data_IF_588935524182
#
_entry.id   IF_588935524182
#
_cell.length_a   1.000
_cell.length_b   1.000
_cell.length_c   1.000
_cell.angle_alpha   90.00
_cell.angle_beta   90.00
_cell.angle_gamma   90.00
#
_symmetry.space_group_name_H-M   'P 1'
#
loop_
_entity.id
_entity.type
_entity.pdbx_description
1 polymer ?
#
# COMPACT_ATOMS: atom_id res chain seq x y z
N UNK A 1 -1.45 -3.77 -23.49
CA UNK A 1 -0.55 -3.64 -22.90
C UNK A 1 -0.10 -2.62 -22.27
N UNK A 2 0.25 -1.27 -22.31
CA UNK A 2 0.71 -0.30 -21.52
C UNK A 2 -0.54 -0.37 -20.08
N UNK A 3 -1.55 -0.22 -20.01
CA UNK A 3 -2.29 -0.31 -18.68
C UNK A 3 -2.29 -1.52 -17.63
N UNK A 4 -2.10 -2.50 -18.45
CA UNK A 4 -1.99 -3.63 -17.52
C UNK A 4 -0.95 -3.93 -16.74
N UNK A 5 0.97 -2.99 -17.65
CA UNK A 5 2.02 -2.79 -16.86
C UNK A 5 1.58 -1.64 -15.49
N UNK A 6 0.61 -0.85 -16.00
CA UNK A 6 0.36 0.25 -14.88
C UNK A 6 0.34 -0.61 -13.89
N UNK A 7 -1.46 -1.22 -13.62
CA UNK A 7 -1.95 -1.59 -12.64
C UNK A 7 -1.01 -2.42 -11.66
N UNK A 8 -0.20 -3.30 -12.67
CA UNK A 8 0.92 -3.69 -11.64
C UNK A 8 2.06 -3.19 -10.88
N UNK A 9 2.76 -2.15 -11.18
CA UNK A 9 3.45 -1.12 -10.77
C UNK A 9 2.86 -0.51 -9.45
N UNK A 10 1.77 0.15 -10.00
CA UNK A 10 0.62 0.52 -8.56
C UNK A 10 0.75 -0.32 -7.41
N UNK A 11 0.33 -1.48 -8.15
CA UNK A 11 0.88 -2.56 -6.86
C UNK A 11 1.89 -2.70 -5.92
N UNK A 12 2.89 -2.89 -6.91
CA UNK A 12 4.28 -3.03 -6.35
C UNK A 12 4.32 -1.74 -5.73
N UNK A 13 4.15 -0.76 -6.32
CA UNK A 13 4.85 0.58 -5.60
C UNK A 13 3.83 0.60 -4.25
N UNK A 14 2.76 0.63 -4.21
CA UNK A 14 1.91 0.74 -3.37
C UNK A 14 1.89 -0.30 -1.76
N UNK A 15 2.68 -2.13 -2.33
CA UNK A 15 3.13 -3.20 -1.45
C UNK A 15 4.64 -2.79 -0.75
N UNK A 16 5.32 -1.99 -1.44
CA UNK A 16 6.93 -1.00 -0.72
C UNK A 16 6.69 -0.32 -0.46
N UNK A 17 5.58 0.87 -0.56
CA UNK A 17 5.29 2.46 0.29
C UNK A 17 4.55 1.20 1.86
N UNK A 18 3.73 0.62 1.63
CA UNK A 18 3.08 0.21 2.56
C UNK A 18 4.02 -0.99 3.34
N UNK A 19 5.25 -1.60 3.37
CA UNK A 19 6.07 -1.80 3.85
C UNK A 19 6.80 -1.28 4.84
N UNK A 20 7.07 0.02 3.90
CA UNK A 20 8.09 1.19 4.28
C UNK A 20 7.41 1.32 5.52
N UNK A 21 6.00 2.00 5.31
CA UNK A 21 5.29 2.31 6.75
C UNK A 21 4.68 1.74 7.70
N UNK A 22 4.61 0.15 7.16
CA UNK A 22 4.35 -0.48 8.23
C UNK A 22 5.86 -0.65 9.43
N UNK A 23 6.56 -1.10 8.81
CA UNK A 23 8.43 -1.43 9.36
C UNK A 23 8.45 0.18 10.29
N UNK A 24 8.49 0.75 9.55
CA UNK A 24 9.00 2.68 10.18
C UNK A 24 8.04 2.66 11.85
N UNK A 25 6.50 2.49 11.70
CA UNK A 25 5.47 2.68 12.66
C UNK A 25 5.71 1.14 13.56
N UNK A 26 5.91 0.20 13.24
CA UNK A 26 6.40 -1.25 14.02
C UNK A 26 7.55 -0.57 14.98
N UNK A 27 8.36 0.22 13.95
CA UNK A 27 10.07 0.19 14.98
C UNK A 27 9.69 1.14 16.31
N UNK A 28 8.50 2.24 15.47
CA UNK A 28 8.07 3.84 16.52
C UNK A 28 7.85 2.81 17.83
N UNK A 29 6.81 2.20 17.54
CA UNK A 29 5.79 1.31 18.56
C UNK A 29 6.70 0.32 19.56
N UNK A 30 7.81 -0.57 19.01
CA UNK A 30 8.48 -1.57 19.15
C UNK A 30 9.46 -0.63 20.30
N UNK A 31 10.27 0.57 20.31
CA UNK A 31 11.21 1.35 20.93
C UNK A 31 10.31 2.43 22.39
N UNK A 32 9.08 1.75 22.03
CA UNK A 32 8.06 2.38 23.59
C UNK A 32 8.36 3.90 23.16
N UNK A 33 9.05 4.67 22.56
CA UNK A 33 9.33 6.08 22.36
C UNK A 33 8.03 7.27 22.41
N UNK A 34 7.38 7.90 23.48
CA UNK A 34 6.78 8.94 22.98
C UNK A 34 5.29 7.99 24.61
N UNK A 35 4.06 9.52 24.81
CA UNK A 35 3.23 8.73 25.12
C UNK A 35 2.26 7.36 24.98
N UNK A 36 1.84 7.20 25.70
CA UNK A 36 0.78 5.68 25.44
C UNK A 36 -0.39 5.98 24.41
N UNK A 37 -0.67 7.08 23.85
CA UNK A 37 -1.39 7.44 22.85
C UNK A 37 -0.75 7.73 21.88
N UNK A 38 0.39 8.09 21.52
CA UNK A 38 1.30 7.91 20.50
C UNK A 38 1.90 6.39 19.98
N UNK A 39 1.93 5.47 20.88
CA UNK A 39 2.04 3.77 20.52
C UNK A 39 1.56 3.52 19.82
N UNK A 40 0.06 3.73 21.00
CA UNK A 40 -1.19 3.54 20.19
C UNK A 40 -1.27 3.26 18.41
N UNK A 41 -0.99 4.73 18.33
CA UNK A 41 -1.59 5.49 16.84
C UNK A 41 -0.19 4.84 16.40
N UNK A 42 0.38 4.64 16.44
CA UNK A 42 1.86 4.10 15.91
C UNK A 42 1.83 2.61 15.28
N UNK A 43 1.06 1.63 16.60
CA UNK A 43 0.64 0.52 16.17
C UNK A 43 -0.50 0.56 15.48
N UNK A 44 -1.22 1.52 15.22
CA UNK A 44 -2.60 1.36 14.40
C UNK A 44 -2.12 1.57 12.81
N UNK A 45 -1.36 2.40 12.43
CA UNK A 45 -0.56 2.85 11.86
C UNK A 45 0.50 2.06 10.70
N UNK A 46 0.91 0.91 11.64
CA UNK A 46 1.44 -0.26 11.43
C UNK A 46 0.76 -1.44 10.24
N UNK A 47 -0.62 -1.55 11.52
CA UNK A 47 -1.46 -2.53 11.02
C UNK A 47 -2.04 -1.89 9.56
N UNK A 48 -2.26 -0.22 9.44
CA UNK A 48 -2.87 0.51 8.23
C UNK A 48 -1.74 -0.20 6.69
N UNK A 49 -1.02 0.10 7.31
CA UNK A 49 0.74 -0.10 6.40
C UNK A 49 0.24 -1.64 5.81
N UNK A 50 0.47 -2.28 6.68
CA UNK A 50 0.36 -3.86 6.70
C UNK A 50 -1.10 -4.51 6.34
N UNK A 51 -2.42 -3.53 6.15
CA UNK A 51 -3.09 -4.21 5.46
C UNK A 51 -2.76 -3.40 3.74
N UNK A 52 -2.60 -2.09 3.11
CA UNK A 52 -2.41 -1.88 1.84
C UNK A 52 -1.91 -2.73 1.70
N UNK A 53 -0.83 -3.27 2.19
CA UNK A 53 0.28 -4.58 1.53
C UNK A 53 -0.28 -5.74 1.28
N UNK A 54 -1.10 -6.29 2.43
CA UNK A 54 -2.01 -7.58 1.81
C UNK A 54 -3.30 -6.93 0.57
N UNK A 55 -3.63 -6.13 0.92
CA UNK A 55 -4.77 -5.17 -0.35
C UNK A 55 -4.34 -5.36 -1.68
N UNK A 56 -3.08 -4.89 -1.61
CA UNK A 56 -2.21 -4.46 -2.94
C UNK A 56 -1.92 -6.07 -3.87
N UNK A 57 -1.63 -6.93 -2.61
CA UNK A 57 -1.07 -8.27 -2.98
C UNK A 57 -2.31 -9.51 -3.62
N UNK A 58 -3.65 -9.19 -2.67
CA UNK A 58 -4.86 -9.45 -3.14
C UNK A 58 -5.13 -9.30 -4.03
N UNK A 59 -5.32 -7.56 -4.55
CA UNK A 59 -5.75 -7.19 -5.74
C UNK A 59 -5.44 -7.50 -6.65
N UNK A 60 -3.78 -7.43 -6.58
CA UNK A 60 -3.01 -8.11 -8.28
C UNK A 60 -3.26 -9.84 -8.39
N UNK A 61 -3.25 -10.23 -7.81
CA UNK A 61 -3.98 -12.13 -7.98
C UNK A 61 -5.31 -12.09 -8.34
N UNK A 62 -6.25 -10.99 -7.86
CA UNK A 62 -7.91 -10.96 -8.42
C UNK A 62 -7.60 -10.54 -10.25
N UNK A 63 -6.55 -9.16 -10.12
CA UNK A 63 -6.13 -9.20 -11.56
C UNK A 63 -5.80 -10.20 -12.69
N UNK A 64 -4.90 -10.67 -12.26
CA UNK A 64 -4.91 -11.83 -12.95
C UNK A 64 -5.70 -12.81 -13.18
N UNK A 65 -6.70 -13.24 -12.09
CA UNK A 65 -7.08 -14.38 -12.00
C UNK A 65 -8.63 -14.20 -12.84
N UNK A 66 -8.62 -12.56 -12.92
CA UNK A 66 -9.66 -12.60 -13.99
C UNK A 66 -9.47 -12.38 -15.59
N UNK A 67 -8.41 -11.91 -15.39
CA UNK A 67 -7.30 -12.36 -17.00
C UNK A 67 -7.09 -13.61 -17.41
N UNK A 68 -7.32 -14.64 -16.58
CA UNK A 68 -7.14 -15.95 -17.49
C UNK A 68 -8.43 -16.50 -17.59
N UNK A 69 -9.08 -16.60 -16.14
CA UNK A 69 -10.01 -17.05 -16.15
C UNK A 69 -11.67 -17.17 -17.33
N UNK A 70 -11.17 -15.99 -17.84
CA UNK A 70 -12.14 -15.32 -18.96
C UNK A 70 -13.83 -15.28 -18.12
N UNK A 71 -13.60 -14.88 -16.97
CA UNK A 71 -14.99 -14.27 -16.23
C UNK A 71 -14.55 -12.93 -16.90
N UNK A 72 -15.56 -11.96 -17.72
CA UNK A 72 -15.52 -10.96 -18.29
C UNK A 72 -14.94 -9.84 -17.54
N UNK A 73 -13.98 -9.33 -17.69
CA UNK A 73 -13.34 -8.70 -16.58
C UNK A 73 -13.77 -7.57 -16.54
N UNK A 74 -14.41 -7.76 -15.43
CA UNK A 74 -15.72 -6.45 -14.48
C UNK A 74 -14.96 -5.26 -14.82
N UNK A 75 -13.52 -4.84 -14.51
CA UNK A 75 -13.48 -3.52 -14.84
C UNK A 75 -11.72 -3.60 -15.85
N UNK A 76 -11.92 -2.85 -17.18
CA UNK A 76 -11.23 -2.84 -17.94
C UNK A 76 -9.56 -2.08 -17.21
N UNK A 77 -8.59 -2.44 -17.50
CA UNK A 77 -7.12 -2.32 -16.82
C UNK A 77 -6.70 -0.96 -16.23
N UNK A 78 -8.04 0.02 -16.95
CA UNK A 78 -7.66 2.07 -16.99
C UNK A 78 -8.67 1.96 -15.39
N UNK A 79 -9.84 1.14 -15.60
CA UNK A 79 -10.64 1.63 -14.80
C UNK A 79 -9.76 1.11 -13.27
N UNK A 80 -8.94 -0.02 -13.19
CA UNK A 80 -8.67 -1.14 -12.20
C UNK A 80 -7.69 -0.10 -11.47
N UNK A 81 -6.62 0.76 -12.36
CA UNK A 81 -5.60 1.60 -12.06
C UNK A 81 -6.30 2.88 -11.48
N UNK A 82 -7.70 3.14 -11.97
CA UNK A 82 -8.17 4.33 -11.54
C UNK A 82 -8.38 4.36 -9.64
N UNK A 83 -9.07 2.87 -9.74
CA UNK A 83 -9.94 2.48 -8.19
C UNK A 83 -8.56 2.26 -7.39
N UNK A 84 -6.71 2.21 -7.99
CA UNK A 84 -6.24 2.05 -7.10
C UNK A 84 -4.89 3.29 -6.75
N UNK A 85 -5.42 4.52 -7.47
CA UNK A 85 -4.54 5.23 -7.20
C UNK A 85 -4.75 6.11 -5.70
N UNK A 86 -6.31 5.92 -5.22
CA UNK A 86 -6.02 6.72 -3.73
C UNK A 86 -5.19 6.10 -2.86
N UNK A 87 -5.19 4.62 -2.90
CA UNK A 87 -4.69 3.98 -2.26
C UNK A 87 -3.38 4.11 -2.36
N UNK A 88 -2.90 3.68 -3.54
CA UNK A 88 -0.83 4.49 -3.65
C UNK A 88 -0.66 5.90 -3.49
N UNK A 89 -1.73 6.95 -3.73
CA UNK A 89 -1.03 8.29 -3.30
C UNK A 89 -1.21 8.22 -2.01
N UNK A 90 -2.18 7.80 -0.72
CA UNK A 90 -2.03 7.30 0.46
C UNK A 90 -0.99 6.79 0.57
N UNK A 91 -0.50 5.76 0.58
CA UNK A 91 0.67 4.94 1.35
C UNK A 91 1.86 5.67 0.53
N UNK A 92 1.81 6.27 -0.58
CA UNK A 92 3.24 7.31 -1.08
C UNK A 92 3.13 8.44 0.05
N UNK A 93 2.47 9.22 0.16
CA UNK A 93 2.05 10.38 0.65
C UNK A 93 2.59 10.00 1.84
N UNK A 94 2.27 9.27 2.89
CA UNK A 94 3.14 8.78 4.01
C UNK A 94 4.46 8.57 4.06
N UNK A 95 5.13 7.80 3.01
CA UNK A 95 6.33 7.25 2.93
C UNK A 95 7.49 8.17 2.42
N UNK A 96 6.80 9.31 1.68
CA UNK A 96 7.47 10.41 1.48
C UNK A 96 8.03 11.84 2.89
N UNK A 97 6.52 11.28 3.87
CA UNK A 97 6.71 11.97 5.08
C UNK A 97 7.60 11.45 6.10
N UNK A 98 8.03 10.17 5.90
CA UNK A 98 8.53 9.37 6.75
C UNK A 98 9.86 9.77 6.31
N UNK A 99 10.62 9.51 5.02
CA UNK A 99 11.96 9.59 4.48
C UNK A 99 11.95 10.77 5.08
N UNK A 100 11.22 12.10 4.30
CA UNK A 100 11.56 13.32 4.62
C UNK A 100 12.01 13.76 6.53
N UNK A 101 11.32 13.02 6.90
CA UNK A 101 11.51 12.73 8.69
C UNK A 101 12.65 12.27 8.95
N UNK A 102 12.86 11.31 8.26
CA UNK A 102 14.68 10.26 8.21
C UNK A 102 15.78 11.22 8.01
N UNK A 103 15.52 11.99 6.92
CA UNK A 103 16.70 12.86 6.18
C UNK A 103 17.03 14.34 6.68
N UNK A 104 16.19 14.69 7.61
CA UNK A 104 16.20 15.71 8.58
C UNK A 104 16.16 15.93 9.82
#
# INVERSE_FOLDING_TARGET
MQLAGLVVAEDLATAACGLLNAGYFAAYWWRRNGSRGRRIGAAALALVGGAAVVEAIFSQALFWSQQEVGLAGQLSPGLWALARLPLFAATLSISVIILRRLLS
#
